data_IF_192657407916
#
_entry.id   IF_192657407916
#
_cell.length_a   1.000
_cell.length_b   1.000
_cell.length_c   1.000
_cell.angle_alpha   90.00
_cell.angle_beta   90.00
_cell.angle_gamma   90.00
#
_symmetry.space_group_name_H-M   'P 1'
#
loop_
_entity.id
_entity.type
_entity.pdbx_description
1 polymer ?
#
# COMPACT_ATOMS: atom_id res chain seq x y z
N UNK A 1 -11.54 -2.24 -1.97
CA UNK A 1 -11.61 -1.39 -2.95
C UNK A 1 -10.68 -0.83 -3.48
N UNK A 2 -10.23 -0.05 -4.88
CA UNK A 2 -8.95 0.74 -5.45
C UNK A 2 -9.71 1.93 -5.72
N UNK A 3 -8.83 2.87 -4.68
CA UNK A 3 -9.32 4.47 -4.19
C UNK A 3 -8.32 4.91 -5.35
N UNK A 4 -7.39 5.00 -5.58
CA UNK A 4 -6.56 5.84 -6.09
C UNK A 4 -5.77 5.17 -7.21
N UNK A 5 -4.85 5.29 -8.19
CA UNK A 5 -3.72 4.56 -8.67
C UNK A 5 -3.21 5.66 -9.67
N UNK A 6 -1.84 5.74 -9.58
CA UNK A 6 -1.22 6.90 -10.26
C UNK A 6 0.38 5.99 -10.81
N UNK A 7 0.98 6.50 -11.44
CA UNK A 7 1.95 5.80 -12.10
C UNK A 7 2.83 6.98 -12.87
N UNK A 8 4.01 6.87 -12.02
CA UNK A 8 5.18 7.84 -12.44
C UNK A 8 6.03 7.45 -13.23
N UNK A 9 7.14 8.00 -13.70
CA UNK A 9 8.28 7.30 -14.70
C UNK A 9 9.48 8.43 -13.88
N UNK A 10 10.31 7.96 -13.27
CA UNK A 10 11.40 8.43 -12.11
C UNK A 10 12.45 8.55 -12.91
N UNK A 11 12.75 7.70 -14.04
CA UNK A 11 13.93 8.37 -14.92
C UNK A 11 13.26 8.68 -16.33
N UNK A 12 14.24 9.19 -17.22
CA UNK A 12 14.00 9.10 -18.62
C UNK A 12 14.95 8.24 -19.73
N UNK A 13 14.11 7.29 -20.18
CA UNK A 13 14.84 6.63 -21.40
C UNK A 13 14.06 4.93 -21.58
N UNK A 14 14.84 4.12 -21.99
CA UNK A 14 13.72 2.95 -22.59
C UNK A 14 13.76 2.16 -21.15
N UNK A 15 13.85 1.74 -20.62
CA UNK A 15 14.55 1.13 -19.07
C UNK A 15 14.57 2.24 -17.76
N UNK A 16 13.95 3.23 -18.01
CA UNK A 16 12.90 4.02 -16.65
C UNK A 16 12.37 3.61 -15.75
N UNK A 17 12.90 3.66 -14.83
CA UNK A 17 11.98 3.27 -13.64
C UNK A 17 10.60 3.61 -13.22
N UNK A 18 9.79 3.05 -13.19
CA UNK A 18 8.10 3.13 -12.83
C UNK A 18 7.94 2.84 -11.51
N UNK A 19 7.88 4.01 -10.94
CA UNK A 19 6.93 4.16 -9.84
C UNK A 19 5.10 4.15 -10.01
N UNK A 20 4.75 3.84 -9.10
CA UNK A 20 3.46 3.11 -8.87
C UNK A 20 2.96 3.37 -7.52
N UNK A 21 1.81 4.22 -7.36
CA UNK A 21 1.35 4.09 -6.16
C UNK A 21 -0.42 3.86 -5.89
N UNK A 22 -0.84 3.35 -5.51
CA UNK A 22 -2.04 2.40 -5.21
C UNK A 22 -2.69 3.05 -4.08
N UNK A 23 -3.73 3.40 -3.99
CA UNK A 23 -4.35 3.23 -2.45
C UNK A 23 -5.79 2.49 -2.12
N UNK A 24 -6.00 1.79 -1.48
CA UNK A 24 -6.44 0.66 -1.22
C UNK A 24 -6.98 0.67 -0.01
N UNK A 25 -8.72 0.42 -0.04
CA UNK A 25 -9.31 0.09 1.16
C UNK A 25 -9.63 -0.66 1.04
N UNK A 26 -9.25 -1.61 2.18
CA UNK A 26 -9.43 -3.00 2.27
C UNK A 26 -10.96 -3.40 3.01
N UNK A 27 -11.72 -2.73 3.86
CA UNK A 27 -12.71 -2.51 4.15
C UNK A 27 -13.67 -1.13 4.75
N UNK A 28 -14.77 -1.95 4.87
CA UNK A 28 -15.17 -0.18 4.18
C UNK A 28 -15.97 0.91 5.65
N UNK A 29 -14.73 0.25 6.49
CA UNK A 29 -14.97 1.24 7.70
C UNK A 29 -13.79 1.44 8.56
N UNK A 30 -12.48 1.25 7.50
CA UNK A 30 -11.06 1.63 8.36
C UNK A 30 -10.50 2.57 7.00
N UNK A 31 -9.61 3.34 7.34
CA UNK A 31 -8.91 4.39 6.26
C UNK A 31 -8.15 3.74 4.96
N UNK A 32 -8.09 4.29 4.21
CA UNK A 32 -7.95 3.59 2.76
C UNK A 32 -6.19 3.83 3.25
N UNK A 33 -5.36 2.71 3.10
CA UNK A 33 -3.78 2.16 3.15
C UNK A 33 -3.20 2.39 1.40
N UNK A 34 -1.89 3.27 1.63
CA UNK A 34 -1.38 3.52 0.46
C UNK A 34 -0.21 2.87 0.42
N UNK A 35 0.07 2.31 -0.89
CA UNK A 35 1.39 1.14 -1.08
C UNK A 35 2.06 1.95 -1.99
N UNK A 36 3.47 1.43 -2.43
CA UNK A 36 3.94 2.09 -3.32
C UNK A 36 4.85 1.05 -4.10
N UNK A 37 5.04 0.97 -5.23
CA UNK A 37 6.36 0.05 -6.11
C UNK A 37 7.12 0.98 -6.61
N UNK A 38 8.45 0.22 -6.98
CA UNK A 38 9.11 0.98 -8.03
C UNK A 38 9.94 0.04 -8.61
N UNK A 39 9.58 -0.46 -10.13
CA UNK A 39 10.36 -1.58 -10.64
C UNK A 39 10.23 -0.81 -12.15
N UNK A 40 11.03 -1.65 -13.27
CA UNK A 40 11.70 -1.32 -14.68
C UNK A 40 10.35 -1.68 -15.16
N UNK A 41 9.73 -2.64 -14.82
CA UNK A 41 8.25 -3.60 -15.34
C UNK A 41 7.23 -2.44 -14.63
N UNK A 42 6.01 -2.03 -15.48
CA UNK A 42 5.14 -1.02 -14.72
C UNK A 42 4.23 -2.50 -13.86
N UNK A 43 4.17 -3.49 -14.80
CA UNK A 43 2.82 -4.49 -14.43
C UNK A 43 3.69 -5.40 -12.83
N UNK A 44 5.21 -5.42 -13.10
CA UNK A 44 5.31 -5.53 -11.57
C UNK A 44 5.60 -5.05 -10.48
N UNK A 45 5.39 -3.04 -11.25
CA UNK A 45 5.50 -2.07 -9.99
C UNK A 45 3.73 -2.22 -9.76
N UNK A 46 3.44 -2.60 -10.40
CA UNK A 46 1.84 -2.34 -9.30
C UNK A 46 1.21 -3.59 -8.65
N UNK A 47 1.90 -4.93 -8.83
CA UNK A 47 2.38 -6.45 -8.13
C UNK A 47 2.83 -5.10 -6.56
N UNK A 48 4.33 -4.89 -6.73
CA UNK A 48 5.06 -4.62 -5.45
C UNK A 48 4.06 -3.61 -4.79
N UNK A 49 3.18 -2.66 -5.40
CA UNK A 49 2.52 -1.35 -4.69
C UNK A 49 1.28 -1.70 -3.70
N UNK A 50 0.68 -3.04 -4.25
CA UNK A 50 -0.73 -3.57 -4.19
C UNK A 50 -0.34 -4.46 -2.80
N UNK A 51 0.86 -4.97 -2.60
CA UNK A 51 1.53 -6.06 -1.52
C UNK A 51 2.42 -4.95 -0.79
N UNK A 52 2.32 -4.36 -1.23
CA UNK A 52 2.99 -3.12 0.14
C UNK A 52 1.69 -2.48 0.64
N UNK A 53 1.05 -1.71 0.34
CA UNK A 53 -0.60 -1.64 0.98
C UNK A 53 -1.53 -2.73 1.67
N UNK A 54 -0.90 -4.26 1.08
CA UNK A 54 -1.22 -5.44 2.07
C UNK A 54 -0.86 -5.10 3.15
N UNK A 55 0.68 -5.37 3.09
CA UNK A 55 1.41 -5.90 4.36
C UNK A 55 1.42 -4.52 5.63
N UNK A 56 1.25 -3.21 4.89
CA UNK A 56 1.06 -2.19 5.78
C UNK A 56 -0.39 -2.20 6.76
N UNK A 57 -1.29 -2.43 5.69
CA UNK A 57 -2.69 -2.73 6.14
C UNK A 57 -2.69 -4.09 7.68
N UNK A 58 -2.23 -4.95 6.70
CA UNK A 58 -2.08 -6.27 8.12
C UNK A 58 -1.12 -5.36 9.47
N UNK A 59 -0.23 -4.91 9.10
CA UNK A 59 0.54 -4.92 10.16
C UNK A 59 0.12 -3.58 11.19
N UNK A 60 -1.13 -2.33 10.28
CA UNK A 60 -1.85 -1.38 10.98
C UNK A 60 -3.01 -2.26 11.98
N UNK A 61 -3.62 -3.43 11.56
CA UNK A 61 -4.54 -4.31 12.12
C UNK A 61 -4.17 -4.86 13.04
N UNK A 62 -2.39 -5.50 13.02
CA UNK A 62 -2.31 -6.26 14.12
C UNK A 62 -1.57 -4.81 15.73
N UNK A 63 -1.27 -4.03 15.04
CA UNK A 63 -0.83 -2.40 15.95
C UNK A 63 -2.55 -2.42 16.79
N UNK A 64 -3.43 -2.08 16.06
CA UNK A 64 -4.69 -1.90 16.41
C UNK A 64 -5.56 -2.80 17.17
N UNK A 65 -5.06 -4.40 17.02
CA UNK A 65 -5.26 -5.28 18.34
C UNK A 65 -4.93 -5.47 19.32
N UNK A 66 -3.40 -4.79 19.37
CA UNK A 66 -2.46 -5.07 20.64
C UNK A 66 -3.14 -3.63 21.50
N UNK A 67 -3.61 -2.66 20.69
CA UNK A 67 -4.21 -1.34 21.82
C UNK A 67 -5.19 -2.20 22.67
N UNK A 68 -6.53 -2.67 22.40
CA UNK A 68 -7.73 -2.83 22.73
C UNK A 68 -7.11 -4.17 24.09
N UNK A 69 -5.95 -4.56 24.13
CA UNK A 69 -5.92 -5.30 25.64
C UNK A 69 -5.28 -4.24 26.61
N UNK A 70 -4.56 -3.50 26.03
CA UNK A 70 -4.02 -2.12 26.99
C UNK A 70 -5.31 -1.55 28.20
N UNK A 71 -6.76 -0.85 27.39
CA UNK A 71 -7.49 -0.25 28.09
C UNK A 71 -8.18 -0.96 28.88
N UNK A 72 -8.40 -2.54 28.53
CA UNK A 72 -9.35 -3.69 29.31
C UNK A 72 -8.29 -4.06 30.57
N UNK A 73 -7.28 -3.58 30.77
CA UNK A 73 -6.34 -3.68 31.55
C UNK A 73 -6.62 -2.72 32.96
N UNK A 74 -7.13 -1.39 33.06
CA UNK A 74 -7.59 -0.08 33.79
C UNK A 74 -8.75 -0.02 34.56
#
# INVERSE_FOLDING_TARGET
ELKDYKVEAVTQGKDALAKVVVKVEFEENKPAIIGHGLHIDTMLATAKAYVGALNSYLSMRELMGKKKCEEERI
#
